data_IF_311584714821
#
_entry.id   IF_311584714821
#
_cell.length_a   1.000
_cell.length_b   1.000
_cell.length_c   1.000
_cell.angle_alpha   90.00
_cell.angle_beta   90.00
_cell.angle_gamma   90.00
#
_symmetry.space_group_name_H-M   'P 1'
#
loop_
_entity.id
_entity.type
_entity.pdbx_description
1 polymer ?
#
# COMPACT_ATOMS: atom_id res chain seq x y z
N UNK A 1 -51.07 -44.78 -53.08
CA UNK A 1 -49.38 -44.65 -54.00
C UNK A 1 -48.73 -44.37 -52.52
N UNK A 2 -48.47 -45.03 -51.11
CA UNK A 2 -47.08 -45.47 -51.45
C UNK A 2 -45.84 -44.56 -50.70
N UNK A 3 -45.17 -44.04 -49.58
CA UNK A 3 -45.94 -44.84 -48.47
C UNK A 3 -44.34 -44.08 -47.28
N UNK A 4 -44.70 -44.30 -46.33
CA UNK A 4 -43.40 -44.32 -45.43
C UNK A 4 -42.92 -43.17 -44.43
N UNK A 5 -42.37 -43.10 -43.45
CA UNK A 5 -42.82 -43.72 -41.83
C UNK A 5 -42.03 -43.04 -41.02
N UNK A 6 -42.67 -42.54 -39.80
CA UNK A 6 -42.44 -43.51 -38.35
C UNK A 6 -42.12 -42.36 -37.18
N UNK A 7 -43.13 -42.35 -36.52
CA UNK A 7 -43.10 -42.70 -35.11
C UNK A 7 -42.22 -43.04 -34.43
N UNK A 8 -42.56 -42.04 -32.80
CA UNK A 8 -41.71 -42.12 -31.12
C UNK A 8 -41.83 -40.90 -31.11
N UNK A 9 -42.36 -40.51 -29.54
CA UNK A 9 -42.29 -41.17 -28.46
C UNK A 9 -41.58 -40.55 -27.82
N UNK A 10 -41.73 -39.97 -26.73
CA UNK A 10 -41.12 -38.83 -26.10
C UNK A 10 -39.95 -39.83 -24.88
N UNK A 11 -39.35 -39.27 -24.30
CA UNK A 11 -38.75 -39.81 -23.01
C UNK A 11 -38.43 -38.54 -22.52
N UNK A 12 -38.66 -37.57 -21.38
CA UNK A 12 -37.28 -37.71 -19.92
C UNK A 12 -36.02 -36.69 -20.28
N UNK A 13 -36.38 -35.26 -19.58
CA UNK A 13 -35.35 -34.94 -18.95
C UNK A 13 -34.68 -35.53 -17.97
N UNK A 14 -33.12 -35.94 -18.87
CA UNK A 14 -31.88 -36.37 -18.07
C UNK A 14 -31.22 -35.23 -17.70
N UNK A 15 -31.06 -34.62 -16.49
CA UNK A 15 -30.10 -33.76 -16.04
C UNK A 15 -28.71 -34.26 -15.89
N UNK A 16 -27.87 -33.57 -16.94
CA UNK A 16 -26.47 -33.87 -16.86
C UNK A 16 -25.90 -33.50 -16.03
N UNK A 17 -25.33 -34.24 -14.81
CA UNK A 17 -23.93 -33.53 -13.88
C UNK A 17 -23.21 -33.07 -14.99
N UNK A 18 -22.37 -31.84 -15.11
CA UNK A 18 -21.60 -31.32 -15.96
C UNK A 18 -20.58 -31.43 -14.21
N UNK A 19 -19.55 -32.41 -14.28
CA UNK A 19 -18.46 -32.83 -13.63
C UNK A 19 -17.82 -31.65 -13.27
N UNK A 20 -17.90 -30.86 -12.13
CA UNK A 20 -16.51 -29.89 -11.51
C UNK A 20 -15.74 -30.15 -11.88
N UNK A 21 -14.67 -29.81 -12.53
CA UNK A 21 -12.93 -29.86 -12.71
C UNK A 21 -12.39 -29.17 -11.75
N UNK A 22 -12.33 -30.13 -10.21
CA UNK A 22 -11.18 -29.73 -9.11
C UNK A 22 -10.13 -29.35 -10.14
N UNK A 23 -9.61 -28.08 -10.36
CA UNK A 23 -8.58 -27.43 -10.60
C UNK A 23 -7.64 -27.88 -9.86
N UNK A 24 -6.48 -28.23 -9.55
CA UNK A 24 -5.41 -29.14 -8.74
C UNK A 24 -4.93 -27.16 -7.84
N UNK A 25 -5.41 -27.52 -6.36
CA UNK A 25 -4.84 -26.51 -5.95
C UNK A 25 -3.08 -26.13 -6.47
N UNK A 26 -2.83 -25.11 -7.49
CA UNK A 26 -1.46 -25.03 -6.97
C UNK A 26 -0.59 -25.05 -5.66
N UNK A 27 0.39 -25.88 -5.34
CA UNK A 27 1.45 -26.19 -4.82
C UNK A 27 1.94 -25.03 -4.99
N UNK A 28 1.64 -23.57 -4.09
CA UNK A 28 2.45 -22.45 -4.43
C UNK A 28 2.99 -22.59 -2.49
N UNK A 29 4.42 -22.42 -2.74
CA UNK A 29 5.16 -22.36 -1.63
C UNK A 29 5.63 -20.85 -1.50
N UNK A 30 5.15 -19.99 -0.61
CA UNK A 30 5.76 -18.98 0.09
C UNK A 30 6.90 -19.16 0.62
N UNK A 31 7.32 -17.49 0.15
CA UNK A 31 8.66 -17.57 0.95
C UNK A 31 8.85 -17.26 2.32
N UNK A 32 7.53 -16.60 2.54
CA UNK A 32 7.26 -16.16 3.95
C UNK A 32 5.90 -16.55 4.47
N UNK A 33 5.87 -16.39 5.31
CA UNK A 33 4.76 -17.21 6.08
C UNK A 33 3.88 -15.93 6.88
N UNK A 34 2.69 -15.61 7.03
CA UNK A 34 1.95 -15.05 7.96
C UNK A 34 2.25 -13.89 9.38
N UNK A 35 2.63 -12.93 9.60
CA UNK A 35 2.89 -12.68 10.87
C UNK A 35 2.14 -13.57 11.95
N UNK A 36 0.64 -12.60 11.47
CA UNK A 36 -0.24 -13.01 12.13
C UNK A 36 -1.40 -13.91 11.69
N UNK A 37 -2.41 -14.60 11.98
CA UNK A 37 -3.50 -15.27 11.42
C UNK A 37 -5.00 -15.13 11.97
N UNK A 38 -5.00 -14.13 13.06
CA UNK A 38 -6.26 -13.98 13.82
C UNK A 38 -7.02 -13.08 13.47
N UNK A 39 -6.26 -12.07 12.50
CA UNK A 39 -6.68 -11.04 12.02
C UNK A 39 -6.35 -10.92 10.49
N UNK A 40 -6.68 -10.19 9.30
CA UNK A 40 -6.53 -9.92 8.35
C UNK A 40 -5.60 -8.60 8.25
N UNK A 41 -4.50 -8.46 7.83
CA UNK A 41 -3.64 -7.21 7.72
C UNK A 41 -2.97 -7.05 6.72
N UNK A 42 -2.91 -5.35 6.17
CA UNK A 42 -2.41 -5.13 5.28
C UNK A 42 -1.18 -4.17 4.67
N UNK A 43 -0.76 -3.84 4.06
CA UNK A 43 -0.12 -2.19 3.64
C UNK A 43 0.60 -2.15 5.05
N UNK A 44 1.80 -2.79 5.35
CA UNK A 44 2.44 -2.89 6.48
C UNK A 44 3.25 -1.16 6.60
N UNK A 45 3.51 -0.64 7.30
CA UNK A 45 4.38 0.51 7.94
C UNK A 45 4.93 0.19 9.07
N UNK A 46 6.05 -0.70 8.75
CA UNK A 46 7.55 -0.59 9.58
C UNK A 46 8.28 0.17 10.43
N UNK A 47 8.74 -0.05 11.24
CA UNK A 47 9.26 0.93 12.45
C UNK A 47 10.25 0.13 13.47
N UNK A 48 11.40 1.00 13.92
CA UNK A 48 12.06 0.52 14.87
C UNK A 48 12.02 1.54 15.97
N UNK A 49 11.54 1.16 16.98
CA UNK A 49 11.83 1.95 18.52
C UNK A 49 11.86 1.07 19.83
N UNK A 50 13.06 1.77 20.82
CA UNK A 50 13.25 0.98 21.57
C UNK A 50 13.12 -0.55 21.68
N UNK A 51 14.45 -0.85 19.96
CA UNK A 51 14.95 -2.27 19.97
C UNK A 51 14.03 -3.31 19.38
N UNK A 52 12.67 -2.19 19.21
CA UNK A 52 11.45 -3.33 18.78
C UNK A 52 10.94 -2.89 17.13
N UNK A 53 9.96 -4.40 16.59
CA UNK A 53 9.25 -3.91 15.68
C UNK A 53 8.23 -3.21 16.15
N UNK A 54 7.61 -1.71 15.24
CA UNK A 54 6.17 -1.85 15.40
C UNK A 54 5.94 -1.77 13.99
N UNK A 55 4.54 -2.56 13.54
CA UNK A 55 4.26 -2.52 12.46
C UNK A 55 2.51 -1.67 12.30
N UNK A 56 2.24 -0.59 11.49
CA UNK A 56 1.56 0.09 11.37
C UNK A 56 0.41 -0.69 10.17
N UNK A 57 -0.32 -1.54 10.43
CA UNK A 57 -0.65 -2.20 8.64
C UNK A 57 -2.15 -1.57 9.03
N UNK A 58 -2.89 -1.72 7.33
CA UNK A 58 -4.31 -1.35 7.58
C UNK A 58 -4.92 -2.94 8.49
N UNK A 59 -6.25 -2.87 8.64
CA UNK A 59 -6.97 -3.94 9.45
C UNK A 59 -8.00 -4.54 8.03
N UNK A 60 -7.58 -5.16 7.63
CA UNK A 60 -8.54 -5.39 6.51
C UNK A 60 -9.90 -6.58 7.09
N UNK A 61 -11.00 -5.94 6.16
CA UNK A 61 -12.74 -6.63 6.82
C UNK A 61 -13.03 -7.26 5.83
N UNK A 62 -14.26 -8.40 6.13
CA UNK A 62 -14.71 -9.02 5.31
C UNK A 62 -16.09 -8.13 5.22
N UNK A 63 -16.24 -6.96 4.40
CA UNK A 63 -17.24 -6.13 4.05
C UNK A 63 -18.42 -6.80 2.91
N UNK A 64 -19.34 -6.45 2.52
CA UNK A 64 -20.63 -6.65 1.66
C UNK A 64 -20.54 -6.27 -0.19
N UNK A 65 -19.55 -5.47 0.24
CA UNK A 65 -19.42 -4.23 -0.64
C UNK A 65 -18.39 -4.97 -2.07
N UNK A 66 -19.36 -4.87 -3.40
CA UNK A 66 -18.46 -5.94 -4.28
C UNK A 66 -17.22 -5.55 -5.00
N UNK A 67 -16.37 -6.67 -5.55
CA UNK A 67 -14.91 -5.72 -5.65
C UNK A 67 -15.27 -5.00 -7.13
N UNK A 68 -14.26 -4.10 -7.41
CA UNK A 68 -14.45 -2.79 -8.13
C UNK A 68 -12.85 -2.25 -7.96
N UNK A 69 -12.56 -1.86 -9.88
CA UNK A 69 -11.06 -1.38 -9.68
C UNK A 69 -10.82 -0.26 -9.46
N UNK A 70 -11.62 0.31 -8.04
CA UNK A 70 -11.95 1.68 -7.18
C UNK A 70 -11.29 1.59 -5.74
N UNK A 71 -11.83 0.34 -5.50
CA UNK A 71 -11.08 -0.19 -4.02
C UNK A 71 -12.42 -0.27 -3.47
N UNK A 72 -13.52 -0.18 -3.99
CA UNK A 72 -14.83 0.03 -3.02
C UNK A 72 -14.99 -0.79 -2.07
N UNK A 73 -14.25 -2.25 -2.73
CA UNK A 73 -14.40 -3.34 -1.45
C UNK A 73 -13.34 -3.39 -0.27
N UNK A 74 -12.55 -2.44 -0.21
CA UNK A 74 -11.59 -2.13 1.00
C UNK A 74 -12.52 -1.67 1.98
N UNK A 75 -12.95 -1.92 2.86
CA UNK A 75 -13.72 -1.18 3.61
C UNK A 75 -13.65 -1.32 5.35
N UNK A 76 -11.69 -1.59 5.66
CA UNK A 76 -11.14 -1.10 6.60
C UNK A 76 -11.75 0.29 7.56
N UNK A 77 -11.77 -0.12 8.96
CA UNK A 77 -12.34 0.71 9.65
C UNK A 77 -11.16 1.45 10.67
N UNK A 78 -10.86 0.66 11.16
CA UNK A 78 -10.08 0.78 12.51
C UNK A 78 -8.41 0.31 12.05
N UNK A 79 -7.54 0.17 13.26
CA UNK A 79 -6.01 0.18 12.78
C UNK A 79 -5.61 -1.07 13.91
N UNK A 80 -4.74 -2.13 14.14
CA UNK A 80 -4.31 -2.73 15.12
C UNK A 80 -3.11 -2.70 14.92
N UNK A 81 -1.78 -1.93 15.83
CA UNK A 81 -0.43 -2.11 16.10
C UNK A 81 -0.15 -3.32 15.81
N UNK A 82 0.71 -3.84 15.00
CA UNK A 82 1.53 -5.24 15.45
C UNK A 82 2.92 -4.70 16.48
N UNK A 83 3.82 -5.87 16.75
CA UNK A 83 4.94 -5.34 17.56
C UNK A 83 5.70 -6.85 17.58
N UNK A 84 6.61 -6.77 17.41
CA UNK A 84 7.80 -8.09 17.82
C UNK A 84 9.12 -7.49 17.54
N UNK A 85 9.84 -8.76 18.77
CA UNK A 85 11.54 -8.71 19.34
C UNK A 85 12.26 -8.24 17.55
N UNK A 86 12.27 -9.65 17.08
CA UNK A 86 12.76 -10.00 16.05
C UNK A 86 11.84 -10.99 15.12
N UNK A 87 12.53 -10.65 13.89
CA UNK A 87 11.48 -11.81 12.51
C UNK A 87 11.97 -13.36 13.16
N UNK A 88 10.53 -13.73 12.92
CA UNK A 88 10.21 -14.93 13.17
C UNK A 88 10.56 -15.01 14.78
N UNK A 89 10.18 -13.97 15.68
CA UNK A 89 9.62 -14.18 16.85
C UNK A 89 8.00 -14.73 16.79
N UNK A 90 8.03 -14.10 18.75
CA UNK A 90 6.38 -14.16 18.52
C UNK A 90 6.05 -12.48 18.28
N UNK A 91 4.55 -12.43 17.76
CA UNK A 91 4.00 -11.30 17.52
C UNK A 91 2.85 -10.94 18.31
N UNK A 92 3.35 -9.63 18.66
CA UNK A 92 1.80 -9.32 19.60
C UNK A 92 1.02 -8.28 19.22
N UNK A 93 0.00 -8.71 18.72
CA UNK A 93 -1.53 -7.76 18.20
C UNK A 93 -1.79 -6.84 19.12
N UNK A 94 -1.68 -5.75 18.52
CA UNK A 94 -1.95 -4.35 19.75
C UNK A 94 -4.20 -4.48 19.91
N UNK A 95 -4.18 -4.00 20.85
CA UNK A 95 -5.82 -3.52 21.09
C UNK A 95 -5.83 -2.31 19.41
N UNK A 96 -7.49 -2.52 19.56
CA UNK A 96 -7.86 -1.08 18.44
C UNK A 96 -6.77 0.05 18.68
N UNK A 97 -6.34 0.70 18.15
CA UNK A 97 -5.25 1.96 18.24
C UNK A 97 -5.93 2.99 17.92
N UNK A 98 -6.83 2.99 16.44
CA UNK A 98 -7.45 4.14 16.03
C UNK A 98 -8.98 3.40 15.62
N UNK A 99 -9.98 3.88 15.65
CA UNK A 99 -11.26 3.40 15.09
C UNK A 99 -12.09 4.73 14.01
N UNK A 100 -12.25 4.64 12.97
CA UNK A 100 -13.06 5.99 12.29
C UNK A 100 -13.95 6.29 13.00
N UNK A 101 -14.97 5.53 13.75
CA UNK A 101 -15.75 6.06 14.80
C UNK A 101 -15.01 7.49 15.14
N UNK A 102 -14.24 7.52 15.93
CA UNK A 102 -13.22 8.09 16.74
C UNK A 102 -12.68 9.51 15.75
N UNK A 103 -13.00 9.66 14.76
CA UNK A 103 -12.29 10.45 13.34
C UNK A 103 -13.48 11.70 13.02
N UNK A 104 -13.40 12.82 13.73
CA UNK A 104 -14.70 13.26 12.65
C UNK A 104 -15.01 13.87 11.99
N UNK A 105 -14.16 14.02 10.64
CA UNK A 105 -14.05 14.30 9.97
C UNK A 105 -14.03 12.97 8.67
N UNK A 106 -13.61 12.36 9.04
CA UNK A 106 -13.70 10.73 8.13
C UNK A 106 -15.13 10.13 8.22
N UNK A 107 -15.25 9.22 7.30
CA UNK A 107 -16.72 8.74 7.22
C UNK A 107 -16.41 7.45 7.05
N UNK A 108 -15.37 6.78 6.09
CA UNK A 108 -14.67 5.42 5.46
C UNK A 108 -13.73 4.98 5.17
N UNK A 109 -13.10 3.80 4.90
CA UNK A 109 -11.64 3.33 4.24
C UNK A 109 -10.59 3.70 5.33
N UNK A 110 -10.51 3.27 6.61
CA UNK A 110 -9.04 3.63 6.63
C UNK A 110 -8.32 2.75 6.45
N UNK A 111 -7.51 3.40 4.92
CA UNK A 111 -6.53 2.65 4.19
C UNK A 111 -5.04 2.67 4.59
N UNK A 112 -4.05 2.48 3.67
CA UNK A 112 -2.85 1.98 4.54
C UNK A 112 -2.18 3.40 5.07
N UNK A 113 -1.85 3.03 6.35
CA UNK A 113 -0.95 3.86 7.47
C UNK A 113 -0.24 3.73 7.67
N UNK A 114 0.79 4.99 8.09
CA UNK A 114 2.03 4.97 8.22
C UNK A 114 2.41 5.95 9.88
N UNK A 115 3.55 5.77 10.68
CA UNK A 115 3.87 6.42 12.21
C UNK A 115 5.22 7.12 11.93
N UNK A 116 5.32 8.08 12.89
CA UNK A 116 6.26 8.70 13.45
C UNK A 116 6.72 8.86 14.90
N UNK A 117 8.30 9.25 15.24
CA UNK A 117 8.06 9.19 16.81
C UNK A 117 8.97 10.74 16.50
N UNK A 118 8.77 11.92 17.26
CA UNK A 118 9.28 13.07 17.85
C UNK A 118 8.59 13.38 19.11
N UNK A 119 9.97 13.79 19.68
CA UNK A 119 10.14 14.47 20.96
C UNK A 119 8.33 13.73 22.31
N UNK A 120 8.92 12.30 21.98
CA UNK A 120 8.21 11.45 22.82
C UNK A 120 6.82 11.47 22.61
N UNK A 121 6.55 11.71 21.21
CA UNK A 121 4.97 11.27 20.79
C UNK A 121 5.03 10.88 19.46
N UNK A 122 4.20 9.63 19.55
CA UNK A 122 4.25 8.84 18.43
C UNK A 122 2.79 9.70 17.68
N UNK A 123 3.58 9.38 16.22
CA UNK A 123 2.16 9.94 15.36
C UNK A 123 1.66 8.96 14.14
N UNK A 124 0.65 8.97 14.21
CA UNK A 124 -0.28 8.14 13.18
C UNK A 124 -0.73 8.51 11.88
N UNK A 125 -0.36 8.40 11.21
CA UNK A 125 -0.59 8.96 9.75
C UNK A 125 -1.50 8.53 8.64
N UNK A 126 -2.70 8.90 8.64
CA UNK A 126 -4.19 7.89 7.88
C UNK A 126 -4.44 8.30 7.09
N UNK A 127 -4.97 7.72 5.62
CA UNK A 127 -6.10 7.54 4.76
C UNK A 127 -7.08 7.61 5.05
N UNK A 128 -7.75 8.44 4.82
CA UNK A 128 -9.38 8.23 4.64
C UNK A 128 -10.07 9.12 4.06
N UNK A 129 -11.65 8.52 3.48
CA UNK A 129 -12.51 9.03 3.07
C UNK A 129 -13.50 10.18 3.64
N UNK A 130 -13.02 11.63 3.39
CA UNK A 130 -14.31 12.48 3.99
C UNK A 130 -15.64 12.24 4.03
N UNK A 131 -16.73 12.97 4.49
CA UNK A 131 -17.96 12.77 3.75
C UNK A 131 -18.25 13.41 2.79
N UNK A 132 -17.68 13.63 1.74
CA UNK A 132 -17.96 14.14 0.65
C UNK A 132 -17.17 13.55 -0.51
N UNK A 133 -16.27 11.66 0.27
CA UNK A 133 -16.13 11.07 -0.59
C UNK A 133 -14.58 11.11 -1.28
N UNK A 134 -14.16 12.64 -0.43
CA UNK A 134 -12.83 12.66 -0.94
C UNK A 134 -11.51 12.08 -0.19
N UNK A 135 -10.73 11.44 -0.57
CA UNK A 135 -9.83 11.33 0.03
C UNK A 135 -8.64 12.12 0.65
N UNK A 136 -8.65 12.14 2.15
CA UNK A 136 -7.62 13.02 3.19
C UNK A 136 -6.63 12.45 3.80
N UNK A 137 -5.49 13.31 4.28
CA UNK A 137 -4.74 12.36 5.23
C UNK A 137 -4.88 12.71 6.69
N UNK A 138 -5.53 12.13 7.73
CA UNK A 138 -5.26 12.58 9.24
C UNK A 138 -4.06 12.63 9.78
N UNK A 139 -3.93 12.97 10.83
CA UNK A 139 -3.15 12.60 11.91
C UNK A 139 -3.32 12.42 13.48
N UNK A 140 -3.11 11.25 13.96
CA UNK A 140 -3.49 10.98 15.71
C UNK A 140 -2.43 10.84 16.04
N UNK A 141 -2.19 11.27 17.59
CA UNK A 141 -1.10 11.12 18.54
C UNK A 141 -1.41 10.48 19.36
N UNK A 142 -0.18 9.62 20.01
CA UNK A 142 -0.34 9.09 21.42
C UNK A 142 0.92 9.08 22.00
N UNK A 143 1.25 8.75 23.07
CA UNK A 143 2.30 8.21 24.02
C UNK A 143 3.53 6.58 24.07
N UNK A 144 2.21 6.24 23.95
CA UNK A 144 2.57 4.55 23.18
C UNK A 144 2.65 4.26 22.05
N UNK A 145 3.67 3.88 21.47
CA UNK A 145 3.70 3.44 19.93
C UNK A 145 2.70 2.53 19.41
N UNK A 146 2.05 1.60 20.72
CA UNK A 146 0.77 0.82 20.36
C UNK A 146 -0.45 1.20 20.20
N UNK A 147 -0.26 3.03 20.67
CA UNK A 147 -1.88 3.63 21.06
C UNK A 147 -2.33 3.50 22.40
N UNK A 148 -3.61 3.48 22.73
CA UNK A 148 -4.69 4.60 21.75
C UNK A 148 -4.22 5.73 21.30
N UNK A 149 -4.55 6.21 19.91
CA UNK A 149 -4.12 7.42 19.14
C UNK A 149 -5.45 8.49 18.93
N UNK A 150 -5.23 9.60 19.35
CA UNK A 150 -6.00 10.69 19.59
C UNK A 150 -5.91 11.55 18.20
N UNK A 151 -7.23 11.23 17.45
CA UNK A 151 -7.45 12.31 16.09
C UNK A 151 -7.13 13.67 16.46
N UNK A 152 -6.47 14.04 15.30
CA UNK A 152 -6.91 15.61 15.31
C UNK A 152 -8.02 15.86 14.68
N UNK A 153 -8.75 16.76 14.67
CA UNK A 153 -10.32 16.96 14.54
C UNK A 153 -10.30 16.81 13.09
N UNK A 154 -9.58 17.61 12.01
CA UNK A 154 -9.47 18.28 10.93
C UNK A 154 -8.58 17.20 10.66
N UNK A 155 -8.65 16.77 8.88
CA UNK A 155 -7.35 16.36 7.99
C UNK A 155 -6.06 17.47 7.97
N UNK A 156 -4.99 17.32 7.21
CA UNK A 156 -3.94 17.66 7.33
C UNK A 156 -4.30 18.32 6.08
N UNK A 157 -3.77 20.22 6.37
CA UNK A 157 -4.36 20.98 5.80
C UNK A 157 -3.58 20.78 4.29
N UNK A 158 -4.34 20.52 2.88
CA UNK A 158 -3.61 20.80 2.11
C UNK A 158 -3.64 19.36 1.49
N UNK A 159 -3.73 18.37 2.34
CA UNK A 159 -3.89 16.78 1.87
C UNK A 159 -5.06 16.52 1.02
N UNK A 160 -4.62 15.64 0.48
CA UNK A 160 -5.53 14.99 -0.29
C UNK A 160 -4.89 13.29 -1.10
N UNK A 161 -5.80 12.33 -1.63
CA UNK A 161 -4.85 11.02 -2.07
C UNK A 161 -5.02 10.56 -0.80
N UNK A 162 -4.06 9.24 -0.68
CA UNK A 162 -4.02 8.18 0.00
C UNK A 162 -2.65 7.97 0.28
N UNK A 163 -2.09 6.94 1.15
CA UNK A 163 -0.83 6.14 1.38
C UNK A 163 0.23 7.05 2.16
N UNK A 164 -0.14 7.79 3.16
CA UNK A 164 1.12 8.77 3.74
C UNK A 164 2.59 7.85 4.26
N UNK A 165 3.37 7.97 3.55
CA UNK A 165 4.87 7.50 4.09
C UNK A 165 5.40 8.70 5.08
N UNK A 166 5.89 8.87 6.30
CA UNK A 166 6.47 9.90 6.95
C UNK A 166 8.24 9.45 7.19
N UNK A 167 8.81 9.60 6.40
CA UNK A 167 10.43 9.54 6.62
C UNK A 167 11.09 10.73 7.32
N UNK A 168 11.48 10.48 8.19
CA UNK A 168 12.39 11.35 9.18
C UNK A 168 13.92 11.46 8.99
N UNK A 169 14.67 12.44 8.16
CA UNK A 169 16.03 12.61 7.16
C UNK A 169 17.04 12.72 8.75
N UNK A 170 18.21 12.35 8.52
CA UNK A 170 19.32 12.43 9.36
C UNK A 170 19.74 13.46 9.89
N UNK A 171 19.11 14.84 9.42
CA UNK A 171 18.95 16.00 9.82
C UNK A 171 17.79 16.56 10.99
N UNK A 172 16.95 15.61 11.20
CA UNK A 172 15.70 15.69 11.88
C UNK A 172 14.71 16.46 10.87
N UNK A 173 14.47 16.50 9.75
CA UNK A 173 13.29 17.09 9.17
C UNK A 173 12.41 15.59 8.83
N UNK A 174 11.32 15.96 8.65
CA UNK A 174 10.27 14.75 9.07
C UNK A 174 9.89 15.28 7.43
N UNK A 175 9.69 13.97 6.40
CA UNK A 175 9.09 14.51 4.99
C UNK A 175 7.79 13.18 4.54
N UNK A 176 6.51 13.95 4.13
CA UNK A 176 5.36 13.09 4.33
C UNK A 176 5.41 12.96 2.61
N UNK A 177 5.66 11.43 2.24
CA UNK A 177 5.04 11.24 0.29
C UNK A 177 3.91 10.46 0.71
N UNK A 178 3.20 10.74 -0.21
CA UNK A 178 1.96 9.88 -0.56
C UNK A 178 1.18 10.16 -1.97
N UNK A 179 0.22 9.30 -1.98
CA UNK A 179 -0.31 9.82 -2.92
C UNK A 179 -0.67 7.86 -3.95
N UNK A 180 -1.70 8.27 -4.72
CA UNK A 180 -2.49 6.50 -5.60
C UNK A 180 -3.34 7.07 -5.74
N UNK A 181 -3.06 6.50 -7.61
CA UNK A 181 -3.90 6.79 -8.41
C UNK A 181 -4.74 5.94 -8.33
N UNK A 182 -6.00 5.90 -9.37
CA UNK A 182 -7.27 4.81 -9.18
C UNK A 182 -8.15 5.27 -8.08
N UNK A 183 -8.30 4.22 -7.55
CA UNK A 183 -9.05 4.16 -6.55
C UNK A 183 -8.94 5.34 -5.67
N UNK A 184 -7.11 6.00 -5.46
CA UNK A 184 -6.67 6.58 -4.38
C UNK A 184 -6.71 7.88 -4.94
N UNK A 185 -7.57 8.49 -6.05
CA UNK A 185 -7.83 10.03 -6.07
C UNK A 185 -6.63 10.86 -6.90
N UNK A 186 -5.45 10.49 -6.82
CA UNK A 186 -4.21 11.55 -7.27
C UNK A 186 -4.81 12.11 -8.65
N UNK A 187 -5.22 11.38 -9.48
CA UNK A 187 -5.46 11.80 -10.30
C UNK A 187 -6.58 12.80 -10.52
N UNK A 188 -7.35 13.21 -9.68
CA UNK A 188 -8.94 14.01 -9.66
C UNK A 188 -8.11 15.22 -9.14
N UNK A 189 -6.77 15.43 -8.54
CA UNK A 189 -6.47 16.70 -8.18
C UNK A 189 -4.96 16.98 -8.16
N UNK A 190 -4.57 17.29 -9.33
CA UNK A 190 -3.46 17.45 -10.87
C UNK A 190 -3.39 18.84 -10.17
N UNK A 191 -4.32 19.96 -10.01
CA UNK A 191 -3.81 21.28 -10.31
C UNK A 191 -4.12 21.97 -9.06
N UNK A 192 -4.36 20.79 -7.52
CA UNK A 192 -4.40 20.92 -6.55
C UNK A 192 -6.07 21.60 -6.12
N UNK A 193 -6.84 21.27 -6.92
CA UNK A 193 -8.34 21.31 -6.90
C UNK A 193 -8.89 19.96 -7.54
N UNK A 194 -9.72 19.75 -6.35
CA UNK A 194 -10.35 17.95 -6.26
C UNK A 194 -11.46 18.12 -7.24
N UNK A 195 -11.22 16.93 -8.65
CA UNK A 195 -12.46 16.99 -8.92
C UNK A 195 -13.32 15.46 -9.07
N UNK A 196 -14.48 15.67 -8.39
CA UNK A 196 -15.32 14.60 -8.15
C UNK A 196 -15.71 13.50 -9.02
N UNK A 197 -15.53 13.76 -10.66
CA UNK A 197 -15.88 13.50 -11.86
C UNK A 197 -14.89 13.30 -12.23
N UNK A 198 -13.64 13.67 -12.45
CA UNK A 198 -12.50 13.47 -12.22
C UNK A 198 -12.02 11.53 -13.23
N UNK A 199 -10.88 12.14 -13.74
CA UNK A 199 -10.56 10.17 -14.20
C UNK A 199 -10.51 9.40 -13.09
N UNK A 200 -11.16 8.31 -13.78
CA UNK A 200 -11.23 7.04 -12.44
C UNK A 200 -9.73 6.22 -12.47
N UNK A 201 -8.55 6.55 -13.75
CA UNK A 201 -7.59 5.69 -13.55
C UNK A 201 -6.17 6.53 -13.45
N UNK A 202 -5.99 7.26 -14.07
CA UNK A 202 -4.53 8.03 -14.66
C UNK A 202 -5.31 9.68 -15.55
N UNK A 203 -3.85 10.22 -16.39
CA UNK A 203 -4.09 11.56 -16.96
C UNK A 203 -4.44 10.90 -18.31
N UNK A 204 -4.86 9.27 -18.82
CA UNK A 204 -5.21 9.04 -20.21
C UNK A 204 -4.38 9.76 -20.96
N UNK A 205 -2.89 9.89 -20.87
CA UNK A 205 -2.45 10.44 -21.95
C UNK A 205 -0.82 9.67 -22.02
N UNK A 206 -0.91 8.24 -22.34
CA UNK A 206 0.28 7.14 -22.29
C UNK A 206 1.65 7.58 -22.64
N UNK A 207 1.84 8.79 -23.78
CA UNK A 207 2.94 9.24 -24.05
C UNK A 207 3.01 10.37 -23.14
N UNK A 208 2.50 11.44 -22.18
CA UNK A 208 2.81 11.82 -21.76
C UNK A 208 3.54 11.40 -20.32
N UNK A 209 4.63 12.49 -19.36
CA UNK A 209 4.78 11.68 -18.55
C UNK A 209 3.57 11.21 -17.64
N UNK A 210 3.54 10.26 -16.68
CA UNK A 210 2.94 9.56 -15.51
C UNK A 210 2.62 10.91 -14.69
N UNK A 211 1.61 10.25 -13.89
CA UNK A 211 1.04 11.19 -12.61
C UNK A 211 2.61 10.51 -11.65
N UNK A 212 2.77 12.16 -10.74
CA UNK A 212 4.02 11.81 -9.55
C UNK A 212 3.28 11.05 -8.69
N UNK A 213 4.09 10.68 -7.32
CA UNK A 213 3.91 11.46 -5.92
C UNK A 213 3.92 12.40 -5.42
N UNK A 214 3.33 12.67 -4.10
CA UNK A 214 3.59 13.87 -3.47
C UNK A 214 4.40 13.94 -2.45
N UNK A 215 5.74 14.76 -2.02
CA UNK A 215 6.10 14.95 -1.04
C UNK A 215 6.33 16.13 -0.52
N UNK A 216 6.12 16.58 0.69
CA UNK A 216 5.58 17.83 1.69
C UNK A 216 6.91 17.52 3.18
N UNK A 217 7.30 18.38 3.35
CA UNK A 217 8.31 18.65 4.61
C UNK A 217 7.38 18.72 5.67
N UNK A 218 6.88 18.33 6.37
CA UNK A 218 6.45 18.13 7.69
C UNK A 218 6.38 19.12 8.59
N UNK A 219 5.67 20.23 9.30
CA UNK A 219 5.70 21.30 10.43
C UNK A 219 6.21 20.45 11.77
N UNK A 220 7.01 21.84 12.61
CA UNK A 220 8.04 21.39 13.36
C UNK A 220 7.29 20.39 14.72
N UNK A 221 5.73 20.48 14.70
CA UNK A 221 5.11 19.74 15.46
C UNK A 221 4.51 18.41 14.86
N UNK A 222 4.90 18.20 13.65
CA UNK A 222 3.88 17.16 13.07
C UNK A 222 3.37 17.05 12.37
N UNK A 223 2.17 18.22 12.78
CA UNK A 223 0.71 18.15 12.87
C UNK A 223 0.39 18.76 11.31
N UNK A 224 1.30 19.24 10.47
CA UNK A 224 0.69 19.93 9.40
C UNK A 224 1.86 19.98 8.41
N UNK A 225 1.60 20.45 6.80
CA UNK A 225 2.40 20.32 6.03
C UNK A 225 3.67 21.59 6.18
N UNK A 226 4.75 21.61 6.12
CA UNK A 226 5.62 23.21 6.45
C UNK A 226 5.58 23.68 5.21
N UNK A 227 5.11 23.13 3.93
CA UNK A 227 5.01 23.62 2.64
C UNK A 227 4.04 23.15 1.93
N UNK A 228 3.83 24.11 0.96
CA UNK A 228 3.15 23.15 -0.38
C UNK A 228 3.46 21.70 -1.23
N UNK A 229 2.48 20.64 -0.94
CA UNK A 229 3.29 19.56 -1.83
C UNK A 229 3.59 19.53 -3.41
N UNK A 230 4.98 18.83 -3.16
CA UNK A 230 5.44 18.97 -4.24
C UNK A 230 5.63 17.87 -5.56
N UNK A 231 5.93 18.06 -6.71
CA UNK A 231 6.27 15.95 -6.92
C UNK A 231 7.21 15.34 -7.08
N UNK A 232 7.25 14.14 -6.97
CA UNK A 232 8.54 13.07 -6.56
C UNK A 232 8.76 13.18 -8.08
N UNK A 233 9.55 13.57 -8.86
CA UNK A 233 10.12 12.94 -10.14
C UNK A 233 10.54 11.75 -10.13
N UNK A 234 9.57 10.65 -11.00
CA UNK A 234 10.92 9.68 -11.10
C UNK A 234 10.82 9.42 -12.67
N UNK A 235 12.49 8.94 -13.27
CA UNK A 235 12.85 9.42 -14.36
C UNK A 235 13.64 7.95 -14.38
N UNK A 236 13.97 7.92 -16.08
CA UNK A 236 14.43 6.46 -16.41
C UNK A 236 16.32 7.21 -16.54
N UNK A 237 16.95 6.02 -17.08
CA UNK A 237 18.53 6.26 -16.58
C UNK A 237 19.32 7.45 -17.70
N UNK A 238 18.45 7.36 -18.62
CA UNK A 238 18.28 8.65 -19.19
C UNK A 238 17.82 10.11 -18.93
N UNK A 239 17.36 10.02 -17.44
CA UNK A 239 16.93 11.36 -17.16
C UNK A 239 15.62 11.86 -17.32
N UNK A 240 14.51 10.95 -18.32
CA UNK A 240 13.55 11.59 -18.76
C UNK A 240 12.51 11.00 -17.42
N UNK A 241 11.16 11.79 -17.87
CA UNK A 241 10.42 11.29 -16.97
C UNK A 241 9.66 9.89 -17.40
N UNK A 242 9.18 8.86 -16.61
CA UNK A 242 8.32 7.73 -16.79
C UNK A 242 7.44 8.26 -17.42
N UNK A 243 6.64 7.43 -18.47
CA UNK A 243 5.31 7.76 -19.29
C UNK A 243 4.22 7.29 -19.04
N UNK A 244 2.95 7.70 -18.71
CA UNK A 244 1.24 7.49 -18.79
C UNK A 244 1.50 5.73 -19.23
N UNK A 245 1.73 5.25 -20.44
CA UNK A 245 1.74 3.82 -20.55
C UNK A 245 2.74 2.89 -19.75
N UNK A 246 3.52 3.06 -19.44
CA UNK A 246 4.72 2.48 -19.08
C UNK A 246 4.41 2.06 -17.71
N UNK A 247 3.38 0.93 -17.60
CA UNK A 247 2.90 0.73 -16.39
C UNK A 247 3.72 -0.06 -15.52
N UNK A 248 4.71 -1.07 -16.31
CA UNK A 248 5.96 -1.33 -15.57
C UNK A 248 7.07 -1.19 -14.49
N UNK A 249 6.84 0.29 -14.44
CA UNK A 249 7.57 1.99 -13.87
C UNK A 249 7.17 2.37 -13.50
N UNK A 250 6.24 3.03 -14.47
CA UNK A 250 5.58 4.26 -13.55
C UNK A 250 4.89 4.33 -12.16
N UNK A 251 4.58 5.20 -11.26
CA UNK A 251 4.00 5.19 -9.92
C UNK A 251 2.39 5.13 -10.03
N UNK A 252 2.01 4.19 -8.91
CA UNK A 252 0.68 3.52 -8.55
C UNK A 252 0.23 4.22 -7.33
N UNK A 253 0.73 3.31 -6.03
CA UNK A 253 0.85 3.62 -5.05
C UNK A 253 1.36 3.10 -4.01
N UNK A 254 1.60 3.41 -2.35
CA UNK A 254 2.25 2.35 -1.62
C UNK A 254 4.00 3.17 -1.60
N UNK A 255 3.96 4.65 -2.06
CA UNK A 255 5.20 5.36 -1.67
C UNK A 255 6.02 5.17 -0.29
N UNK A 256 7.07 4.61 -0.32
CA UNK A 256 8.42 4.56 0.86
C UNK A 256 9.14 4.99 0.63
N UNK A 257 9.99 5.50 1.75
CA UNK A 257 10.93 6.17 1.37
C UNK A 257 12.41 5.67 2.57
N UNK A 258 13.43 5.40 2.19
CA UNK A 258 14.44 4.53 3.43
C UNK A 258 15.90 5.63 2.75
N UNK A 259 17.02 5.70 3.52
CA UNK A 259 18.32 5.69 3.05
C UNK A 259 19.02 4.72 3.31
N UNK A 260 19.94 4.31 2.66
CA UNK A 260 20.91 3.61 1.80
C UNK A 260 22.43 3.70 1.78
N UNK A 261 23.67 4.18 2.59
CA UNK A 261 24.76 4.54 2.05
C UNK A 261 24.86 6.01 2.09
N UNK A 262 23.86 6.65 2.09
CA UNK A 262 23.97 8.49 2.20
C UNK A 262 23.07 8.91 0.96
N UNK A 263 22.12 7.88 0.19
CA UNK A 263 21.31 7.81 -1.06
C UNK A 263 20.08 7.76 -0.31
N UNK A 264 19.23 8.39 -1.04
CA UNK A 264 17.69 7.86 -0.84
C UNK A 264 17.09 7.02 -1.84
N UNK A 265 16.25 6.05 -0.95
CA UNK A 265 15.46 4.69 -2.00
C UNK A 265 14.07 5.19 -1.72
N UNK A 266 13.44 5.96 -2.75
CA UNK A 266 11.99 6.22 -3.14
C UNK A 266 11.61 4.42 -3.82
N UNK A 267 10.69 3.76 -3.11
CA UNK A 267 10.02 2.72 -3.48
C UNK A 267 8.48 2.77 -3.72
N UNK A 268 7.62 2.07 -4.30
CA UNK A 268 6.35 2.32 -4.74
C UNK A 268 5.88 0.89 -5.62
N UNK A 269 4.72 0.92 -5.11
CA UNK A 269 3.55 -0.30 -5.93
C UNK A 269 3.59 0.63 -7.53
N UNK A 270 3.84 -0.52 -8.09
CA UNK A 270 3.28 -0.17 -9.87
C UNK A 270 1.60 -0.32 -9.83
N UNK A 271 0.82 -1.37 -9.06
CA UNK A 271 -0.39 -1.79 -9.25
C UNK A 271 -0.89 -2.76 -10.22
N UNK A 272 -1.47 -2.17 -11.08
CA UNK A 272 -1.80 -3.46 -12.11
C UNK A 272 -1.00 -4.19 -13.22
N UNK A 273 0.32 -3.76 -12.81
CA UNK A 273 1.48 -4.72 -13.31
C UNK A 273 2.40 -5.40 -11.94
N UNK A 274 1.80 -5.37 -10.48
CA UNK A 274 1.88 -5.90 -8.85
C UNK A 274 2.98 -5.82 -8.97
N UNK A 275 4.31 -4.81 -9.41
CA UNK A 275 5.93 -4.86 -8.82
C UNK A 275 5.93 -4.20 -7.76
N UNK A 276 6.83 -3.67 -6.77
CA UNK A 276 7.51 -3.39 -6.28
C UNK A 276 8.55 -2.81 -6.79
N UNK A 277 8.60 -1.64 -6.85
CA UNK A 277 9.50 -0.74 -7.74
C UNK A 277 10.42 0.01 -6.79
N UNK A 278 11.63 0.53 -7.78
CA UNK A 278 12.54 1.74 -6.60
C UNK A 278 13.27 2.52 -7.78
N UNK A 279 13.54 3.69 -7.20
CA UNK A 279 14.46 4.78 -7.77
C UNK A 279 15.23 5.23 -6.45
N UNK A 280 16.41 5.38 -6.82
CA UNK A 280 17.44 5.85 -6.16
C UNK A 280 17.98 7.87 -6.40
N UNK A 281 18.05 8.26 -5.27
CA UNK A 281 18.36 9.81 -5.36
C UNK A 281 19.16 10.44 -4.33
N UNK A 282 19.13 11.69 -4.75
CA UNK A 282 20.13 12.49 -3.52
C UNK A 282 19.80 13.66 -2.17
N UNK A 283 18.51 13.49 -2.64
CA UNK A 283 17.54 14.40 -1.70
C UNK A 283 16.55 13.81 -1.42
N UNK A 284 15.51 14.48 -0.40
CA UNK A 284 14.25 13.32 -0.43
C UNK A 284 13.37 14.13 -0.99
N UNK A 285 13.60 15.25 -2.11
CA UNK A 285 13.02 15.84 -3.25
C UNK A 285 13.10 14.82 -4.75
N UNK A 286 14.14 14.13 -4.49
CA UNK A 286 14.41 13.64 -5.49
C UNK A 286 15.16 14.96 -6.86
N UNK A 287 15.02 14.59 -8.11
CA UNK A 287 14.37 13.07 -8.61
C UNK A 287 14.99 12.31 -8.41
N UNK A 288 14.13 10.72 -8.24
CA UNK A 288 14.37 9.35 -8.29
C UNK A 288 14.63 8.92 -9.68
N UNK A 289 15.99 8.61 -9.73
CA UNK A 289 16.26 7.23 -11.09
C UNK A 289 15.80 5.78 -11.04
N UNK A 290 15.01 5.58 -11.85
CA UNK A 290 14.48 4.40 -11.48
C UNK A 290 15.88 3.31 -11.75
N UNK A 291 15.56 2.33 -10.30
CA UNK A 291 16.53 1.04 -10.94
C UNK A 291 16.26 -0.72 -10.79
N UNK A 292 14.91 -0.70 -10.63
CA UNK A 292 14.27 -2.01 -10.74
C UNK A 292 13.57 -1.89 -9.78
N UNK A 293 13.00 -3.90 -9.56
CA UNK A 293 11.87 -4.32 -9.29
C UNK A 293 12.83 -4.98 -7.46
N UNK A 294 11.78 -4.80 -6.29
CA UNK A 294 12.19 -4.64 -5.45
C UNK A 294 11.46 -6.34 -5.30
N UNK A 295 10.62 -6.32 -5.53
CA UNK A 295 9.39 -7.29 -5.09
C UNK A 295 8.57 -8.06 -6.80
N UNK A 296 8.89 -9.41 -7.27
CA UNK A 296 7.51 -10.04 -7.92
C UNK A 296 6.46 -10.22 -7.48
N UNK A 297 5.45 -10.02 -8.65
CA UNK A 297 4.10 -10.33 -7.98
C UNK A 297 3.83 -11.00 -6.72
N UNK A 298 3.01 -10.57 -6.07
CA UNK A 298 1.93 -11.85 -4.90
C UNK A 298 1.18 -12.87 -5.69
N UNK A 299 0.67 -13.23 -4.54
CA UNK A 299 -0.59 -13.66 -4.37
C UNK A 299 -1.90 -12.30 -4.26
N UNK A 300 -3.13 -12.07 -4.82
CA UNK A 300 -3.51 -11.24 -4.88
C UNK A 300 -3.47 -9.87 -5.96
N UNK A 301 -4.41 -9.29 -5.51
CA UNK A 301 -4.10 -7.91 -6.52
C UNK A 301 -3.17 -7.05 -6.36
N UNK A 302 -3.37 -6.58 -4.70
CA UNK A 302 -2.43 -5.29 -4.05
C UNK A 302 -1.16 -5.90 -4.22
N UNK A 303 -0.10 -4.92 -4.20
CA UNK A 303 1.08 -5.31 -3.46
C UNK A 303 1.86 -3.57 -2.58
N UNK A 304 2.42 -4.02 -1.51
CA UNK A 304 2.65 -2.67 -0.74
C UNK A 304 3.35 -3.27 0.25
N UNK A 305 4.22 -1.85 0.75
CA UNK A 305 5.42 -2.16 1.34
C UNK A 305 5.58 -1.32 2.16
N UNK A 306 7.25 -1.69 3.17
CA UNK A 306 7.82 -0.77 3.86
C UNK A 306 8.89 -1.18 3.95
N UNK A 307 10.00 -0.96 4.02
CA UNK A 307 11.77 -1.50 4.45
C UNK A 307 12.15 -0.43 5.45
N UNK A 308 12.58 -1.38 6.21
CA UNK A 308 13.86 -0.84 7.50
C UNK A 308 14.24 -1.89 7.80
N UNK A 309 15.82 -1.10 8.46
CA UNK A 309 17.19 -1.97 9.33
C UNK A 309 16.65 -1.76 10.67
N UNK A 310 17.00 -3.08 10.83
CA UNK A 310 16.85 -3.30 12.16
C UNK A 310 18.39 -4.61 12.41
N UNK A 311 19.11 -4.01 13.36
CA UNK A 311 20.46 -4.94 13.94
C UNK A 311 21.41 -5.55 12.51
N UNK A 312 21.81 -4.43 11.87
CA UNK A 312 22.46 -4.51 10.38
C UNK A 312 22.27 -5.31 9.49
N UNK A 313 20.42 -5.97 9.70
CA UNK A 313 20.12 -6.40 8.35
C UNK A 313 18.33 -5.75 8.10
N UNK A 314 18.33 -5.30 7.21
CA UNK A 314 17.20 -5.00 6.36
C UNK A 314 16.06 -5.46 5.85
N UNK A 315 14.75 -5.46 5.99
CA UNK A 315 13.61 -5.93 6.22
C UNK A 315 12.67 -5.14 5.20
N UNK A 316 12.16 -6.20 4.02
CA UNK A 316 11.07 -5.99 3.89
C UNK A 316 10.05 -6.72 4.60
N UNK A 317 8.92 -5.50 4.57
CA UNK A 317 7.43 -5.98 5.10
C UNK A 317 6.93 -5.94 3.72
N UNK A 318 5.97 -6.43 3.88
CA UNK A 318 4.54 -6.91 2.52
C UNK A 318 3.25 -7.41 2.68
N UNK A 319 2.68 -7.23 1.78
CA UNK A 319 1.60 -8.41 2.61
C UNK A 319 1.05 -9.25 1.09
N UNK A 320 0.15 -10.61 0.89
CA UNK A 320 -0.47 -11.07 0.17
C UNK A 320 -1.72 -11.73 0.41
N UNK A 321 -2.04 -12.47 -0.37
CA UNK A 321 -3.51 -13.08 0.16
C UNK A 321 -3.25 -14.55 0.40
N UNK A 322 -2.13 -14.87 0.80
CA UNK A 322 -2.08 -16.22 1.12
C UNK A 322 -2.91 -17.20 2.30
N UNK A 323 -3.74 -16.42 3.51
CA UNK A 323 -4.46 -16.97 3.85
C UNK A 323 -6.04 -17.48 3.66
N UNK A 324 -6.22 -16.15 2.51
CA UNK A 324 -8.07 -16.24 2.33
C UNK A 324 -8.06 -16.58 0.74
N UNK A 325 -7.03 -16.43 -0.03
CA UNK A 325 -7.93 -16.13 -1.43
C UNK A 325 -7.97 -15.06 -2.32
N UNK A 326 -8.24 -13.83 -1.74
CA UNK A 326 -9.21 -12.45 -1.81
C UNK A 326 -7.98 -11.83 -1.66
N UNK A 327 -8.18 -10.68 -2.98
CA UNK A 327 -7.24 -9.49 -2.57
C UNK A 327 -7.93 -8.66 -1.46
N UNK A 328 -9.40 -9.13 -1.07
CA UNK A 328 -9.68 -7.91 -0.31
C UNK A 328 -9.51 -8.36 1.17
N UNK A 329 -8.86 -9.12 1.89
CA UNK A 329 -8.58 -9.97 3.02
C UNK A 329 -6.84 -10.73 2.91
N UNK A 330 -6.11 -9.51 3.23
CA UNK A 330 -4.89 -9.94 2.88
C UNK A 330 -3.64 -10.42 4.71
N UNK A 331 -2.76 -10.67 4.68
CA UNK A 331 -1.92 -10.99 5.30
C UNK A 331 -0.37 -10.51 5.25
N UNK A 332 0.44 -9.21 6.57
CA UNK A 332 1.38 -9.24 6.99
C UNK A 332 2.36 -10.46 6.57
N UNK A 333 3.46 -10.17 5.75
CA UNK A 333 4.98 -11.28 6.27
C UNK A 333 5.84 -10.32 6.22
N UNK A 334 7.28 -10.57 6.03
CA UNK A 334 8.28 -10.07 5.79
C UNK A 334 9.40 -10.84 5.65
N UNK A 335 10.32 -10.86 4.92
CA UNK A 335 11.94 -11.06 4.36
C UNK A 335 12.80 -10.37 4.71
N UNK A 336 14.28 -10.80 4.57
CA UNK A 336 15.27 -10.28 4.57
C UNK A 336 15.47 -9.55 3.28
N UNK A 337 16.09 -8.40 3.08
CA UNK A 337 16.35 -7.60 2.02
C UNK A 337 17.62 -7.05 1.56
N UNK A 338 18.33 -7.68 0.44
CA UNK A 338 19.58 -7.84 0.48
C UNK A 338 20.01 -6.83 -0.75
N UNK A 339 20.85 -6.11 -0.36
CA UNK A 339 21.48 -4.85 -1.35
C UNK A 339 22.67 -5.51 -2.24
N UNK A 340 23.07 -5.03 -3.34
CA UNK A 340 24.01 -5.47 -3.89
C UNK A 340 25.58 -4.42 -3.43
N UNK A 341 27.02 -4.60 -4.27
CA UNK A 341 27.97 -4.02 -3.41
C UNK A 341 27.59 -2.09 -4.32
N UNK A 342 26.96 -2.14 -5.63
CA UNK A 342 26.69 -0.30 -6.49
C UNK A 342 25.55 -0.31 -5.45
N UNK A 343 24.83 -0.26 -4.10
CA UNK A 343 23.91 0.15 -3.92
C UNK A 343 22.28 -0.44 -4.17
N UNK A 344 22.55 -1.42 -5.46
CA UNK A 344 21.04 -2.07 -6.30
C UNK A 344 20.62 -2.55 -5.22
N UNK A 345 19.10 -3.13 -4.86
CA UNK A 345 18.48 -4.07 -4.42
C UNK A 345 18.42 -5.48 -5.25
N UNK A 346 18.63 -6.41 -4.60
CA UNK A 346 18.00 -8.07 -5.26
C UNK A 346 16.81 -7.49 -5.03
N UNK A 347 16.00 -8.42 -6.09
CA UNK A 347 15.07 -8.81 -6.83
C UNK A 347 14.64 -9.84 -5.65
N UNK A 348 13.18 -9.99 -5.09
CA UNK A 348 13.06 -11.12 -4.35
C UNK A 348 11.82 -11.37 -4.93
N UNK A 349 11.68 -12.99 -5.15
CA UNK A 349 10.26 -13.63 -5.41
C UNK A 349 9.54 -14.47 -4.41
N UNK A 350 8.32 -13.45 -3.79
CA UNK A 350 7.46 -14.41 -2.78
C UNK A 350 7.16 -15.69 -2.82
N UNK A 351 7.46 -16.58 -4.05
CA UNK A 351 7.24 -17.93 -3.99
C UNK A 351 8.59 -18.67 -3.94
N UNK A 352 8.88 -19.76 -3.41
CA UNK A 352 9.95 -20.61 -3.27
C UNK A 352 9.86 -22.14 -4.70
N UNK A 353 10.71 -21.72 -5.26
CA UNK A 353 10.51 -23.07 -6.59
C UNK A 353 10.80 -24.22 -6.04
#
# INVERSE_FOLDING_TARGET
>A
MAACNGTGGAPEATASADSASSEAASDKKYLSQPLVSEIYTADPSAHVWNGKFYIYPSHDIDGPTPEDDLGSHFEMRDYHVLSMDKVGGKVTIGPVALDVKQVPWADKQMWAPDAAFKNGTYYLYFPAKDKQGAFRIGVATAKDPMGPFKPQAEPIKGSYSIDPAVFTDDDGQSYMYFGGIWGGQLQRNVNGKYDPNGSKTDLQADDKPALLPRVARMSGDMLEFAETPREVKIVDEKGQLLRGGDHDRRFFEAAWMHKYKGKYYFSYSTGDTHYLAYGIGDSPYGPFTYKGRILEPVEGWTTHHSIVEKDGKWWLFYADSQLSGQTRLRNVKVTELHYNEDGTIKTIDPFVR
#
